data_IF_243646796588
#
_entry.id   IF_243646796588
#
_cell.length_a   1.000
_cell.length_b   1.000
_cell.length_c   1.000
_cell.angle_alpha   90.00
_cell.angle_beta   90.00
_cell.angle_gamma   90.00
#
_symmetry.space_group_name_H-M   'P 1'
#
loop_
_entity.id
_entity.type
_entity.pdbx_description
1 polymer ?
#
# COMPACT_ATOMS: atom_id res chain seq x y z
N UNK A 1 -12.62 4.44 13.92
CA UNK A 1 -11.53 4.27 12.47
C UNK A 1 -12.40 4.74 11.29
N UNK A 2 -12.38 6.42 10.65
CA UNK A 2 -12.89 6.66 9.48
C UNK A 2 -11.27 6.33 8.56
N UNK A 3 -11.97 5.12 7.56
CA UNK A 3 -10.99 4.28 6.83
C UNK A 3 -10.86 5.37 5.56
N UNK A 4 -9.85 5.51 4.63
CA UNK A 4 -10.07 6.63 3.88
C UNK A 4 -10.63 6.91 2.78
N UNK A 5 -11.79 5.78 2.44
CA UNK A 5 -13.05 5.76 1.29
C UNK A 5 -14.04 6.05 1.93
N UNK A 6 -14.23 5.63 3.30
CA UNK A 6 -15.46 5.41 4.36
C UNK A 6 -16.39 6.44 4.30
N UNK A 7 -15.94 7.75 3.78
CA UNK A 7 -17.26 8.83 3.56
C UNK A 7 -17.44 9.18 1.90
N UNK A 8 -18.10 7.87 1.95
CA UNK A 8 -19.24 7.82 1.13
C UNK A 8 -19.29 7.83 -1.01
N UNK A 9 -18.14 6.90 -1.08
CA UNK A 9 -17.60 6.64 -2.41
C UNK A 9 -19.10 5.39 -2.85
N UNK A 10 -19.66 5.67 -3.48
CA UNK A 10 -20.46 5.00 -4.05
C UNK A 10 -20.41 4.10 -5.51
N UNK A 11 -19.50 3.25 -5.50
CA UNK A 11 -19.13 2.70 -6.83
C UNK A 11 -19.49 1.15 -7.27
N UNK A 12 -20.41 1.05 -8.39
CA UNK A 12 -20.69 -0.03 -8.78
C UNK A 12 -19.42 -0.65 -9.83
N UNK A 13 -19.83 -1.89 -10.16
CA UNK A 13 -18.70 -3.02 -10.74
C UNK A 13 -18.48 -2.71 -12.03
N UNK A 14 -19.03 -1.70 -13.08
CA UNK A 14 -18.78 -0.81 -13.97
C UNK A 14 -17.48 -0.17 -13.50
N UNK A 15 -17.47 1.24 -12.61
CA UNK A 15 -17.23 1.52 -12.20
C UNK A 15 -15.40 1.20 -11.75
N UNK A 16 -15.22 0.22 -10.68
CA UNK A 16 -13.83 -0.61 -10.30
C UNK A 16 -13.58 -0.53 -11.72
N UNK A 17 -14.03 -0.83 -12.63
CA UNK A 17 -13.17 -1.45 -13.71
C UNK A 17 -12.04 -0.48 -14.72
N UNK A 18 -13.30 0.64 -14.76
CA UNK A 18 -12.92 1.97 -15.36
C UNK A 18 -11.73 2.31 -14.97
N UNK A 19 -11.67 2.50 -13.17
CA UNK A 19 -10.30 2.85 -12.51
C UNK A 19 -9.40 1.71 -12.27
N UNK A 20 -10.18 0.24 -12.50
CA UNK A 20 -8.32 -0.43 -12.44
C UNK A 20 -7.69 -0.14 -13.55
N UNK A 21 -8.44 0.06 -14.87
CA UNK A 21 -7.79 0.04 -15.98
C UNK A 21 -6.88 1.50 -16.12
N UNK A 22 -7.30 2.56 -15.21
CA UNK A 22 -6.88 4.07 -15.52
C UNK A 22 -5.42 4.10 -14.29
N UNK A 23 -5.26 3.06 -13.51
CA UNK A 23 -4.91 2.63 -12.11
C UNK A 23 -3.38 2.04 -12.65
N UNK A 24 -3.59 0.74 -13.37
CA UNK A 24 -2.79 -0.32 -14.32
C UNK A 24 -2.05 1.13 -15.06
N UNK A 25 -2.64 1.50 -16.25
CA UNK A 25 -2.00 2.50 -16.87
C UNK A 25 -0.98 3.83 -16.15
N UNK A 26 -1.74 4.19 -15.48
CA UNK A 26 -1.05 5.61 -14.11
C UNK A 26 0.48 4.98 -13.70
N UNK A 27 0.33 3.43 -12.90
CA UNK A 27 1.00 2.66 -12.17
C UNK A 27 2.51 2.31 -13.15
N UNK A 28 2.23 2.17 -14.92
CA UNK A 28 3.14 1.53 -15.41
C UNK A 28 3.60 2.59 -15.54
N UNK A 29 3.53 4.33 -16.30
CA UNK A 29 3.94 4.54 -16.78
C UNK A 29 4.70 5.83 -16.01
N UNK A 30 4.04 5.77 -14.51
CA UNK A 30 5.43 6.35 -13.74
C UNK A 30 6.48 5.32 -13.15
N UNK A 31 6.47 3.96 -13.03
CA UNK A 31 8.17 3.17 -12.98
C UNK A 31 7.52 1.86 -13.00
N UNK A 32 8.65 0.97 -12.95
CA UNK A 32 8.36 -0.02 -12.60
C UNK A 32 7.86 -0.73 -11.04
N UNK A 33 8.38 0.18 -10.07
CA UNK A 33 8.39 0.05 -8.40
C UNK A 33 6.99 -0.11 -8.38
N UNK A 34 6.46 1.28 -8.60
CA UNK A 34 5.36 1.98 -8.87
C UNK A 34 4.05 0.41 -9.39
N UNK A 35 4.78 0.35 -10.46
CA UNK A 35 3.77 -0.64 -11.70
C UNK A 35 3.67 -1.72 -10.63
N UNK A 36 4.61 -2.93 -10.15
CA UNK A 36 4.08 -3.52 -9.02
C UNK A 36 3.46 -3.88 -8.04
N UNK A 37 3.51 -2.14 -7.19
CA UNK A 37 2.90 -2.07 -6.21
C UNK A 37 1.17 -1.69 -6.60
N UNK A 38 1.04 -1.08 -7.92
CA UNK A 38 -0.08 -0.64 -8.43
C UNK A 38 -1.06 -2.06 -8.55
N UNK A 39 0.04 -3.51 -8.98
CA UNK A 39 -0.56 -4.50 -8.99
C UNK A 39 -1.93 -5.23 -7.82
N UNK A 40 -1.06 -4.91 -6.38
CA UNK A 40 -1.74 -4.96 -5.22
C UNK A 40 -3.18 -3.99 -5.31
N UNK A 41 -2.90 -2.55 -5.62
CA UNK A 41 -4.08 -2.10 -5.96
C UNK A 41 -5.49 -3.04 -6.74
N UNK A 42 -5.12 -3.29 -8.02
CA UNK A 42 -6.07 -3.56 -8.78
C UNK A 42 -6.14 -5.13 -8.39
N UNK A 43 -5.44 -5.96 -7.40
CA UNK A 43 -6.11 -7.30 -6.82
C UNK A 43 -6.78 -6.83 -5.86
N UNK A 44 -6.99 -5.67 -5.18
CA UNK A 44 -7.88 -5.55 -4.63
C UNK A 44 -9.15 -4.62 -5.00
N UNK A 45 -9.27 -3.91 -5.74
CA UNK A 45 -10.25 -4.17 -6.53
C UNK A 45 -10.59 -4.86 -7.23
N UNK A 46 -10.45 -5.77 -7.67
CA UNK A 46 -11.29 -7.11 -8.18
C UNK A 46 -11.80 -7.88 -6.83
N UNK A 47 -11.09 -7.50 -5.78
CA UNK A 47 -11.88 -8.12 -4.50
C UNK A 47 -13.06 -7.08 -3.80
N UNK A 48 -13.04 -6.18 -4.42
CA UNK A 48 -14.24 -4.78 -4.12
C UNK A 48 -13.61 -3.82 -3.15
N UNK A 49 -14.02 -2.57 -3.15
CA UNK A 49 -14.08 -1.48 -2.08
C UNK A 49 -13.47 -1.55 -0.98
N UNK A 50 -13.96 -2.69 0.20
CA UNK A 50 -13.87 -2.82 1.43
C UNK A 50 -12.61 -3.21 1.45
N UNK A 51 -11.83 -3.96 0.44
CA UNK A 51 -10.47 -4.08 0.08
C UNK A 51 -9.24 -3.27 0.27
N UNK A 52 -9.84 -2.38 -0.60
CA UNK A 52 -9.09 -1.39 -1.56
C UNK A 52 -9.09 -0.27 -0.33
N UNK A 53 -10.07 0.05 0.30
CA UNK A 53 -10.05 0.65 1.71
C UNK A 53 -9.12 0.36 2.49
N UNK A 54 -8.89 -1.04 2.81
CA UNK A 54 -8.09 -1.49 3.53
C UNK A 54 -6.34 -1.21 4.01
N UNK A 55 -6.55 -1.49 2.29
CA UNK A 55 -5.13 -1.29 1.73
C UNK A 55 -4.24 -0.02 1.35
N UNK A 56 -5.79 1.05 1.57
CA UNK A 56 -4.79 2.32 1.09
C UNK A 56 -4.43 2.83 2.46
N UNK A 57 -5.41 2.47 3.47
CA UNK A 57 -5.40 2.84 5.15
C UNK A 57 -4.01 1.92 5.51
N UNK A 58 -3.68 1.26 5.44
CA UNK A 58 -2.46 0.65 5.77
C UNK A 58 -1.24 1.15 4.85
N UNK A 59 -1.34 1.77 3.38
CA UNK A 59 -0.29 2.43 3.08
C UNK A 59 -0.24 3.06 4.02
N UNK A 60 -1.20 4.44 4.43
CA UNK A 60 -0.85 5.97 4.92
C UNK A 60 -0.44 5.24 6.38
N UNK A 61 -0.81 4.23 7.39
CA UNK A 61 -0.06 3.58 8.54
C UNK A 61 0.80 3.57 8.60
N UNK A 62 1.26 2.66 7.65
CA UNK A 62 2.58 2.10 7.56
C UNK A 62 3.70 3.56 7.68
N UNK A 63 3.24 4.23 6.29
CA UNK A 63 3.71 4.91 5.53
C UNK A 63 4.01 5.92 6.42
N UNK A 64 3.04 6.34 7.18
CA UNK A 64 3.69 7.61 8.40
C UNK A 64 4.82 6.53 9.88
N UNK A 65 4.74 5.58 9.70
CA UNK A 65 5.39 4.59 10.55
C UNK A 65 6.96 4.81 10.52
N UNK A 66 6.88 4.45 8.78
CA UNK A 66 8.85 4.49 8.39
C UNK A 66 8.88 6.42 8.23
N UNK A 67 8.57 7.24 8.63
CA UNK A 67 8.39 8.41 8.04
C UNK A 67 8.46 9.09 6.70
N UNK A 68 7.66 7.98 5.85
CA UNK A 68 7.43 8.89 4.27
C UNK A 68 6.35 9.90 4.37
N UNK A 69 5.64 9.77 5.34
CA UNK A 69 4.47 11.04 5.53
C UNK A 69 4.96 11.40 7.80
N UNK A 70 4.32 12.67 7.46
CA UNK A 70 4.70 13.18 8.93
C UNK A 70 3.19 12.14 9.52
N UNK A 71 3.42 12.76 10.69
CA UNK A 71 1.79 12.13 11.78
C UNK A 71 0.20 12.90 11.57
N UNK A 72 0.97 14.66 11.11
CA UNK A 72 -0.48 15.49 11.25
C UNK A 72 -0.93 15.05 9.47
N UNK A 73 -0.57 14.72 8.44
CA UNK A 73 -0.77 14.21 7.26
C UNK A 73 -2.36 13.10 7.47
N UNK A 74 -2.76 13.16 5.89
CA UNK A 74 -4.52 12.46 5.62
C UNK A 74 -4.72 12.08 4.70
N UNK A 75 -5.71 11.31 4.37
CA UNK A 75 -6.50 10.91 3.14
C UNK A 75 -6.29 11.90 1.62
N UNK A 76 -6.08 13.18 2.54
CA UNK A 76 -6.26 14.16 1.18
C UNK A 76 -4.37 14.07 0.81
N UNK A 77 -3.82 13.90 1.52
CA UNK A 77 -2.24 13.89 1.46
C UNK A 77 -1.82 12.58 0.00
N UNK A 78 -2.69 11.69 0.22
CA UNK A 78 -2.77 10.35 -0.11
C UNK A 78 -3.45 10.69 -1.53
N UNK A 79 -4.55 11.82 -2.06
CA UNK A 79 -5.37 11.71 -3.45
C UNK A 79 -4.15 12.68 -3.96
N UNK A 80 -3.70 13.69 -3.32
CA UNK A 80 -2.63 14.74 -3.53
C UNK A 80 -1.40 14.15 -4.26
N UNK A 81 -0.88 13.05 -3.47
CA UNK A 81 0.38 12.53 -3.81
C UNK A 81 0.00 11.48 -4.77
N UNK A 82 -1.27 11.01 -5.48
CA UNK A 82 -1.65 10.20 -6.81
C UNK A 82 -1.66 10.91 -7.51
N UNK A 83 -2.32 12.06 -7.57
CA UNK A 83 -2.38 13.30 -8.40
C UNK A 83 -1.27 13.56 -9.11
N UNK A 84 -0.33 14.34 -8.37
CA UNK A 84 1.19 14.72 -8.42
C UNK A 84 2.06 13.53 -9.25
N UNK A 85 1.61 12.49 -8.44
CA UNK A 85 2.61 11.55 -9.42
C UNK A 85 2.21 10.98 -11.24
N UNK A 86 0.62 11.07 -10.97
CA UNK A 86 0.11 11.07 -12.28
C UNK A 86 0.71 12.06 -13.28
N UNK A 87 0.49 13.30 -12.64
CA UNK A 87 0.94 14.96 -13.01
C UNK A 87 2.33 14.71 -13.47
N UNK A 88 3.36 14.03 -13.07
CA UNK A 88 4.77 13.84 -12.80
C UNK A 88 4.89 12.75 -14.79
N UNK A 89 4.34 11.83 -14.84
CA UNK A 89 4.55 11.41 -16.08
C UNK A 89 4.24 12.33 -17.34
N UNK A 90 3.22 13.37 -17.17
CA UNK A 90 3.05 14.36 -18.04
C UNK A 90 4.17 15.22 -18.15
N UNK A 91 4.91 15.27 -17.26
CA UNK A 91 6.17 16.25 -17.64
C UNK A 91 7.38 15.04 -17.61
N UNK A 92 7.52 13.98 -17.76
CA UNK A 92 8.19 13.32 -18.34
C UNK A 92 9.32 12.41 -16.99
N UNK A 93 8.72 12.87 -15.90
CA UNK A 93 9.32 12.60 -14.78
C UNK A 93 9.19 10.85 -14.42
N UNK A 94 9.34 10.21 -14.05
CA UNK A 94 9.82 8.51 -13.75
C UNK A 94 10.11 8.34 -12.64
N UNK A 95 9.74 7.12 -11.61
CA UNK A 95 10.34 6.94 -10.52
C UNK A 95 11.83 6.35 -10.78
N UNK A 96 11.98 5.55 -11.83
CA UNK A 96 13.38 5.11 -12.27
C UNK A 96 14.21 6.58 -12.47
N UNK A 97 14.20 7.78 -12.51
CA UNK A 97 14.72 8.60 -12.77
C UNK A 97 15.43 9.17 -11.56
N UNK A 98 14.98 8.52 -10.30
CA UNK A 98 16.04 8.78 -9.30
C UNK A 98 15.62 7.44 -8.36
N UNK A 99 17.22 7.64 -7.67
CA UNK A 99 17.93 7.14 -6.91
C UNK A 99 17.02 5.92 -5.85
N UNK A 100 16.09 6.83 -4.89
CA UNK A 100 15.40 5.78 -4.10
C UNK A 100 13.37 6.27 -4.63
N UNK A 101 12.91 5.82 -3.74
CA UNK A 101 11.52 5.52 -4.15
C UNK A 101 11.17 7.23 -3.07
N UNK A 102 11.49 7.04 -1.75
CA UNK A 102 11.90 8.45 -0.83
C UNK A 102 12.15 9.67 -1.92
N UNK A 103 13.19 9.86 -2.66
CA UNK A 103 13.66 10.66 -3.35
C UNK A 103 12.39 11.62 -4.62
N UNK A 104 11.63 10.26 -4.97
CA UNK A 104 10.43 10.55 -6.02
C UNK A 104 9.82 10.92 -5.26
N UNK A 105 9.08 10.40 -3.92
CA UNK A 105 8.02 10.95 -3.38
C UNK A 105 8.49 12.50 -2.75
N UNK A 106 9.47 12.63 -2.23
CA UNK A 106 9.69 13.94 -2.51
C UNK A 106 9.93 15.00 -3.60
N UNK A 107 10.57 14.42 -4.30
CA UNK A 107 10.33 15.56 -5.56
C UNK A 107 9.39 15.51 -6.24
N UNK A 108 7.57 14.65 -6.20
CA UNK A 108 6.67 15.12 -6.18
C UNK A 108 6.03 16.10 -5.39
N UNK A 109 6.03 16.11 -4.14
CA UNK A 109 5.73 16.84 -3.00
C UNK A 109 6.22 18.14 -3.20
N UNK A 110 7.68 18.70 -3.83
CA UNK A 110 8.95 19.53 -3.86
C UNK A 110 8.24 20.37 -5.18
N UNK A 111 8.31 20.04 -5.84
CA UNK A 111 8.88 19.88 -7.98
C UNK A 111 7.70 20.52 -8.36
N UNK A 112 6.35 19.40 -8.36
CA UNK A 112 5.29 18.78 -8.85
C UNK A 112 4.43 19.86 -8.71
N UNK A 113 3.81 20.80 -9.11
CA UNK A 113 3.19 21.94 -8.96
C UNK A 113 1.40 21.28 -8.99
N UNK A 114 0.66 21.23 -8.12
CA UNK A 114 -0.50 21.62 -8.08
C UNK A 114 -1.20 22.79 -8.30
N UNK A 115 -2.20 23.76 -9.22
CA UNK A 115 -2.55 24.50 -9.31
C UNK A 115 -3.46 24.32 -8.06
N UNK A 116 -4.02 25.70 -7.49
CA UNK A 116 -5.10 26.33 -6.37
C UNK A 116 -6.27 25.51 -6.50
N UNK A 117 -7.06 25.51 -8.09
CA UNK A 117 -8.17 24.96 -8.60
C UNK A 117 -7.93 23.22 -8.65
N UNK A 118 -6.69 22.24 -8.39
CA UNK A 118 -6.40 21.01 -8.32
C UNK A 118 -6.95 21.01 -6.66
N UNK A 119 -6.17 21.75 -6.29
CA UNK A 119 -5.97 21.66 -4.52
C UNK A 119 -7.52 22.22 -3.88
N UNK A 120 -7.70 23.38 -4.25
CA UNK A 120 -9.76 23.63 -4.12
C UNK A 120 -10.94 22.27 -4.38
N UNK A 121 -10.21 21.21 -5.26
CA UNK A 121 -11.15 20.22 -5.70
C UNK A 121 -10.70 18.86 -5.38
N UNK A 122 -9.73 19.05 -4.58
CA UNK A 122 -9.39 17.32 -4.10
C UNK A 122 -10.65 16.73 -3.20
N UNK A 123 -11.06 17.43 -2.51
CA UNK A 123 -12.45 17.35 -1.45
C UNK A 123 -13.39 17.09 -2.21
N UNK A 124 -13.46 18.07 -3.43
CA UNK A 124 -14.83 17.74 -4.24
C UNK A 124 -14.70 16.84 -5.79
N UNK A 125 -13.58 15.96 -5.66
CA UNK A 125 -13.14 14.71 -6.47
C UNK A 125 -14.71 14.24 -6.83
N UNK A 126 -15.01 13.82 -8.22
CA UNK A 126 -15.63 12.15 -8.22
C UNK A 126 -15.10 11.26 -7.39
N UNK A 127 -15.89 10.06 -7.40
CA UNK A 127 -15.49 8.76 -6.78
C UNK A 127 -14.62 8.58 -6.85
N UNK A 128 -14.66 8.24 -8.52
CA UNK A 128 -13.87 7.38 -8.91
C UNK A 128 -12.90 8.28 -9.37
N UNK A 129 -12.40 9.78 -9.26
CA UNK A 129 -10.99 10.28 -8.92
C UNK A 129 -10.48 9.74 -7.53
N UNK A 130 -11.22 10.15 -6.53
CA UNK A 130 -10.77 9.83 -5.28
C UNK A 130 -10.67 8.52 -5.29
N UNK A 131 -11.22 7.66 -5.84
CA UNK A 131 -10.60 6.20 -5.87
C UNK A 131 -9.38 5.91 -6.46
N UNK A 132 -9.39 6.47 -7.64
CA UNK A 132 -8.26 6.00 -8.60
C UNK A 132 -6.70 7.20 -8.36
N UNK A 133 -6.89 8.18 -7.45
CA UNK A 133 -5.64 9.41 -6.84
C UNK A 133 -5.18 8.10 -5.40
N UNK A 134 -6.02 8.10 -4.93
CA UNK A 134 -6.05 7.20 -3.46
C UNK A 134 -5.13 5.44 -3.66
N UNK A 135 -5.52 5.06 -5.15
CA UNK A 135 -5.08 3.94 -4.97
C UNK A 135 -3.41 4.56 -5.94
N UNK A 136 -3.61 5.18 -6.67
CA UNK A 136 -1.82 5.65 -7.30
C UNK A 136 -0.91 6.41 -6.04
N UNK A 137 -1.18 6.81 -5.17
CA UNK A 137 -0.64 7.50 -4.26
C UNK A 137 -0.42 6.10 -2.99
N UNK A 138 -1.59 5.48 -3.15
CA UNK A 138 -1.10 4.06 -2.14
C UNK A 138 0.17 3.08 -2.76
N UNK A 139 -0.01 2.63 -4.43
CA UNK A 139 0.94 2.29 -4.87
C UNK A 139 2.10 3.03 -4.41
N UNK A 140 2.45 4.12 -4.81
CA UNK A 140 4.05 4.94 -4.69
C UNK A 140 4.18 4.91 -3.27
N UNK A 141 3.66 5.27 -1.95
CA UNK A 141 3.30 4.88 -0.61
C UNK A 141 4.30 3.46 -0.41
N UNK A 142 3.46 2.34 -0.85
CA UNK A 142 3.64 0.83 -1.03
C UNK A 142 4.79 0.27 -1.13
N UNK A 143 5.58 1.26 -2.13
CA UNK A 143 6.82 1.52 -3.15
C UNK A 143 8.04 1.66 -2.46
N UNK A 144 6.95 3.16 -1.84
CA UNK A 144 8.20 3.93 -0.91
C UNK A 144 8.65 2.78 0.20
N UNK A 145 7.66 2.36 1.07
CA UNK A 145 7.33 1.56 2.54
C UNK A 145 8.42 0.66 2.11
N UNK A 146 8.37 -0.23 1.04
CA UNK A 146 9.19 -1.47 0.63
C UNK A 146 10.41 -1.07 0.59
N UNK A 147 11.19 0.07 0.45
CA UNK A 147 12.60 0.52 0.19
C UNK A 147 13.06 0.89 1.77
N UNK A 148 12.01 1.34 2.79
CA UNK A 148 12.35 1.67 4.17
C UNK A 148 13.08 -0.25 4.91
N UNK A 149 12.60 -1.14 4.43
CA UNK A 149 12.92 -2.38 5.04
C UNK A 149 14.20 -3.23 4.33
N UNK A 150 14.85 -3.88 5.24
CA UNK A 150 15.70 -4.21 4.12
C UNK A 150 15.44 -5.85 3.88
N UNK A 151 14.60 -6.37 4.00
CA UNK A 151 13.71 -7.46 3.74
C UNK A 151 13.08 -7.39 2.25
N UNK A 152 13.11 -8.57 1.32
CA UNK A 152 12.00 -8.45 0.14
C UNK A 152 10.66 -8.49 0.96
N UNK A 153 9.69 -7.65 1.02
CA UNK A 153 8.35 -7.77 0.86
C UNK A 153 7.50 -7.98 0.21
N UNK A 154 6.90 -9.33 -0.24
CA UNK A 154 6.14 -9.71 -1.45
C UNK A 154 4.92 -8.82 -1.54
N UNK A 155 4.42 -8.56 -2.67
CA UNK A 155 3.01 -7.93 -3.34
C UNK A 155 2.04 -8.74 -2.73
N UNK A 156 1.81 -10.02 -2.32
CA UNK A 156 0.87 -10.56 -1.94
C UNK A 156 0.87 -10.97 -0.27
N UNK A 157 1.78 -9.96 0.19
CA UNK A 157 2.01 -9.67 1.79
C UNK A 157 0.65 -9.13 2.20
N UNK A 158 0.63 -8.10 1.84
CA UNK A 158 -0.61 -6.76 2.14
C UNK A 158 -1.99 -7.27 1.94
N UNK A 159 -2.31 -8.40 0.52
CA UNK A 159 -3.64 -8.83 0.49
C UNK A 159 -3.79 -10.20 1.69
N UNK A 160 -2.82 -11.18 1.85
CA UNK A 160 -2.96 -12.15 2.73
C UNK A 160 -3.48 -11.35 4.38
N UNK A 161 -2.37 -9.95 4.61
CA UNK A 161 -2.30 -10.02 5.99
C UNK A 161 -3.78 -9.61 6.29
N UNK A 162 -4.62 -8.70 5.07
CA UNK A 162 -6.20 -8.46 5.34
C UNK A 162 -7.19 -9.83 5.32
N UNK A 163 -6.48 -10.99 4.93
CA UNK A 163 -7.19 -12.37 4.63
C UNK A 163 -7.16 -13.24 6.04
N UNK A 164 -6.40 -12.85 6.48
CA UNK A 164 -5.90 -13.11 8.16
C UNK A 164 -6.59 -12.29 9.15
N UNK A 165 -6.60 -11.32 8.83
CA UNK A 165 -7.36 -10.11 9.82
C UNK A 165 -6.19 -9.24 10.28
N UNK A 166 -4.90 -9.12 9.74
CA UNK A 166 -3.99 -8.02 10.62
C UNK A 166 -4.26 -6.69 10.59
N UNK A 167 -4.37 -5.79 11.36
CA UNK A 167 -4.84 -5.13 11.38
C UNK A 167 -4.07 -3.74 10.87
N UNK A 168 -3.70 -2.85 10.61
CA UNK A 168 -3.37 -1.42 10.28
C UNK A 168 -1.87 -1.05 11.02
N UNK A 169 -2.37 -1.09 11.73
CA UNK A 169 -1.32 -1.02 13.42
C UNK A 169 -0.04 -1.91 13.41
N UNK A 170 -1.10 -3.28 13.38
CA UNK A 170 -0.08 -4.27 13.31
C UNK A 170 1.04 -5.02 12.15
N UNK A 171 0.71 -4.28 10.79
CA UNK A 171 1.45 -4.11 9.64
C UNK A 171 3.37 -3.94 10.06
N UNK A 172 3.37 -2.50 10.58
CA UNK A 172 4.49 -2.14 10.63
C UNK A 172 5.39 -2.79 11.86
N UNK A 173 4.84 -3.16 13.29
CA UNK A 173 5.56 -3.90 13.76
C UNK A 173 6.05 -5.06 13.79
N UNK A 174 5.00 -6.23 12.64
CA UNK A 174 5.11 -7.42 12.08
C UNK A 174 6.41 -7.18 11.17
N UNK A 175 6.21 -6.15 10.65
CA UNK A 175 7.22 -6.11 9.36
C UNK A 175 8.84 -6.08 10.03
N UNK A 176 8.74 -4.95 10.91
CA UNK A 176 10.18 -4.72 12.21
C UNK A 176 10.52 -6.49 12.59
N UNK A 177 9.49 -7.20 12.59
CA UNK A 177 10.03 -8.63 13.77
C UNK A 177 10.74 -9.58 12.61
N UNK A 178 9.89 -9.48 11.31
CA UNK A 178 10.43 -9.96 9.61
C UNK A 178 12.23 -9.27 9.50
N UNK A 179 12.03 -8.27 9.78
CA UNK A 179 13.51 -7.16 9.66
C UNK A 179 14.42 -7.79 10.14
N UNK A 180 14.49 -7.73 11.73
CA UNK A 180 15.36 -7.80 12.89
C UNK A 180 15.95 -9.70 12.87
N UNK A 181 14.83 -10.61 11.92
CA UNK A 181 15.25 -11.92 11.92
C UNK A 181 15.57 -12.44 10.82
N UNK A 182 15.54 -11.06 9.48
CA UNK A 182 15.82 -11.26 8.29
C UNK A 182 15.50 -12.60 7.15
N UNK A 183 13.62 -12.62 7.47
CA UNK A 183 13.53 -13.68 7.25
C UNK A 183 12.13 -12.86 6.46
N UNK A 184 11.65 -13.06 5.74
CA UNK A 184 10.84 -12.42 4.16
C UNK A 184 9.46 -12.80 4.55
N UNK A 185 8.31 -11.89 4.30
CA UNK A 185 7.26 -12.34 5.32
C UNK A 185 5.61 -12.88 4.24
N UNK A 186 6.12 -13.38 3.72
CA UNK A 186 5.71 -14.80 2.93
C UNK A 186 4.64 -15.50 3.74
N UNK A 187 3.52 -14.65 4.09
CA UNK A 187 2.18 -15.03 4.84
C UNK A 187 1.54 -15.76 3.89
N UNK A 188 1.85 -15.37 2.42
CA UNK A 188 0.70 -16.03 1.45
C UNK A 188 1.21 -17.30 1.08
N UNK A 189 2.05 -18.14 0.79
CA UNK A 189 3.13 -18.82 0.74
C UNK A 189 2.73 -20.04 1.69
N UNK A 190 3.57 -19.04 3.33
CA UNK A 190 2.93 -19.68 4.35
C UNK A 190 1.79 -20.37 4.43
N UNK A 191 0.49 -19.64 4.34
CA UNK A 191 -0.78 -20.33 4.60
C UNK A 191 -0.61 -21.57 3.35
N UNK A 192 -0.44 -21.31 2.01
CA UNK A 192 -0.62 -22.22 1.78
C UNK A 192 0.44 -23.20 1.37
N UNK A 193 0.86 -23.76 2.77
CA UNK A 193 2.01 -24.55 2.45
C UNK A 193 2.72 -24.50 1.65
N UNK A 194 3.47 -24.03 0.78
CA UNK A 194 3.94 -23.55 -0.94
C UNK A 194 5.59 -23.18 -0.15
N UNK A 195 6.22 -23.16 0.77
CA UNK A 195 7.35 -22.66 1.17
C UNK A 195 8.39 -23.54 1.09
N UNK A 196 9.71 -23.53 0.91
CA UNK A 196 10.85 -24.00 1.18
C UNK A 196 10.15 -24.88 2.76
N UNK A 197 10.72 -25.96 3.15
CA UNK A 197 10.83 -26.59 4.65
C UNK A 197 11.53 -25.50 5.38
N UNK A 198 12.91 -24.70 5.19
CA UNK A 198 13.26 -24.02 6.32
C UNK A 198 12.52 -22.30 6.42
N UNK A 199 11.90 -22.07 5.03
CA UNK A 199 11.48 -20.88 5.61
C UNK A 199 10.25 -20.82 5.95
N UNK A 200 9.37 -22.36 6.05
CA UNK A 200 8.56 -22.46 6.14
C UNK A 200 8.45 -22.84 8.31
N UNK A 201 9.56 -23.13 8.50
CA UNK A 201 9.59 -23.28 9.59
C UNK A 201 9.81 -22.02 10.26
N UNK A 202 11.03 -21.21 9.94
CA UNK A 202 11.32 -20.16 10.30
C UNK A 202 9.94 -19.13 10.65
N UNK A 203 9.38 -18.96 9.83
CA UNK A 203 7.90 -18.20 9.97
C UNK A 203 7.61 -18.72 10.63
N UNK A 204 7.05 -19.83 10.62
CA UNK A 204 5.65 -20.51 11.93
C UNK A 204 6.85 -20.17 13.10
N UNK A 205 8.04 -20.37 13.73
CA UNK A 205 8.76 -20.25 14.50
C UNK A 205 8.69 -18.47 15.34
N UNK A 206 8.73 -17.51 14.55
CA UNK A 206 8.72 -16.28 14.22
C UNK A 206 6.78 -15.88 14.85
N UNK A 207 5.96 -16.61 14.40
CA UNK A 207 4.48 -16.58 14.22
C UNK A 207 4.62 -16.90 16.05
N UNK A 208 5.02 -18.01 16.71
CA UNK A 208 4.52 -18.34 17.82
C UNK A 208 5.40 -17.99 18.66
N UNK A 209 6.66 -17.53 18.44
CA UNK A 209 7.70 -16.95 19.82
C UNK A 209 7.46 -15.28 19.57
N UNK A 210 7.10 -14.89 18.45
CA UNK A 210 7.95 -13.28 18.42
C UNK A 210 6.36 -12.18 17.93
N UNK A 211 5.67 -12.99 17.43
CA UNK A 211 3.94 -12.25 16.89
C UNK A 211 2.99 -12.53 18.04
N UNK A 212 3.05 -12.90 18.93
CA UNK A 212 1.69 -13.31 19.44
C UNK A 212 1.47 -11.75 20.23
N UNK A 213 2.48 -10.88 20.83
CA UNK A 213 2.04 -9.67 21.20
C UNK A 213 1.60 -8.70 20.66
N UNK A 214 2.62 -9.07 18.97
CA UNK A 214 2.10 -7.78 18.01
C UNK A 214 0.65 -7.93 17.37
N UNK A 215 -0.14 -9.31 17.15
CA UNK A 215 -0.69 -9.84 16.22
C UNK A 215 -2.25 -10.43 17.27
N UNK A 216 -1.78 -10.84 18.48
CA UNK A 216 -3.09 -10.78 19.20
C UNK A 216 -3.59 -12.82 19.11
N UNK A 217 -3.93 -13.07 19.67
CA UNK A 217 -4.08 -14.41 19.60
C UNK A 217 -5.13 -15.20 18.51
N UNK A 218 -6.45 -14.49 18.44
CA UNK A 218 -7.29 -14.49 17.38
C UNK A 218 -6.15 -14.99 15.88
N UNK A 219 -5.62 -13.86 15.54
CA UNK A 219 -4.44 -13.69 14.37
C UNK A 219 -3.45 -14.79 14.45
N UNK A 220 -2.89 -15.23 15.27
CA UNK A 220 -2.29 -16.28 15.45
C UNK A 220 -3.06 -17.81 15.08
N UNK A 221 -4.10 -18.02 16.13
CA UNK A 221 -4.76 -19.24 15.65
C UNK A 221 -5.20 -19.29 14.35
N UNK A 222 -5.49 -18.07 13.76
CA UNK A 222 -5.65 -17.81 12.16
C UNK A 222 -4.49 -18.20 11.06
N UNK A 223 -3.02 -17.76 11.61
CA UNK A 223 -2.17 -18.46 10.77
C UNK A 223 -2.23 -19.66 11.17
N UNK A 224 -1.96 -20.40 12.33
CA UNK A 224 -0.88 -21.86 12.76
C UNK A 224 -2.07 -23.07 12.67
N UNK A 225 -3.26 -22.87 12.26
CA UNK A 225 -4.61 -23.35 12.28
C UNK A 225 -4.69 -24.13 10.38
#
# INVERSE_FOLDING_TARGET
>A
MLGLLSAGIALGSGLLSTVGAAIGSACSAIGGAVLSTGGVLLDAISRGLPVVEKICDIALAVGKGVGLFSPEQSECDMYELGMRAERSVEEGVHSEQFDSNQAYIDHLREEIELGKEDLDKLDKLSDEDKLKYACIGSAVTIAGIKEQFKIDIPETFWLASIDVGIGREQIKPMLDVFEQEQVKPDIDGFLNGGLPSDLQHKIYDLIDSRLGEVLGNEIIEKLLN
#
